data_IF_312754794642
#
_entry.id   IF_312754794642
#
_cell.length_a   1.000
_cell.length_b   1.000
_cell.length_c   1.000
_cell.angle_alpha   90.00
_cell.angle_beta   90.00
_cell.angle_gamma   90.00
#
_symmetry.space_group_name_H-M   'P 1'
#
loop_
_entity.id
_entity.type
_entity.pdbx_description
1 polymer ?
#
# COMPACT_ATOMS: atom_id res chain seq x y z
N UNK A 1 -6.64 40.56 59.71
CA UNK A 1 -7.76 40.17 58.70
C UNK A 1 -6.95 39.16 57.39
N UNK A 2 -7.25 37.95 57.85
CA UNK A 2 -6.99 36.62 56.35
C UNK A 2 -8.02 36.87 55.70
N UNK A 3 -7.66 36.90 54.33
CA UNK A 3 -8.19 36.96 52.96
C UNK A 3 -8.27 35.14 52.45
N UNK A 4 -9.26 34.60 53.01
CA UNK A 4 -9.94 33.20 52.14
C UNK A 4 -10.28 33.42 50.91
N UNK A 5 -9.25 32.82 50.08
CA UNK A 5 -9.04 32.95 48.76
C UNK A 5 -10.12 31.70 48.08
N UNK A 6 -11.38 31.51 48.31
CA UNK A 6 -12.34 30.40 47.70
C UNK A 6 -12.36 30.24 46.90
N UNK A 7 -11.71 28.62 46.64
CA UNK A 7 -11.53 27.95 45.66
C UNK A 7 -12.73 27.76 45.13
N UNK A 8 -13.10 28.40 43.73
CA UNK A 8 -14.06 28.04 42.86
C UNK A 8 -13.83 26.99 42.44
N UNK A 9 -15.01 25.95 43.05
CA UNK A 9 -15.21 24.63 42.33
C UNK A 9 -15.75 24.65 41.14
N UNK A 10 -15.21 24.57 39.84
CA UNK A 10 -15.87 24.06 38.25
C UNK A 10 -17.68 23.71 38.57
N UNK A 11 -18.54 24.59 37.94
CA UNK A 11 -19.61 23.80 38.15
C UNK A 11 -19.96 22.91 37.30
N UNK A 12 -19.13 22.84 36.32
CA UNK A 12 -19.47 21.91 35.50
C UNK A 12 -18.38 20.55 35.37
N UNK A 13 -18.63 19.50 35.72
CA UNK A 13 -17.33 18.33 35.36
C UNK A 13 -17.18 18.17 34.02
N UNK A 14 -15.51 19.15 33.72
CA UNK A 14 -15.51 18.59 32.44
C UNK A 14 -14.92 17.41 31.50
N UNK A 15 -16.02 17.11 31.01
CA UNK A 15 -16.10 15.68 29.92
C UNK A 15 -14.74 15.43 29.65
N UNK A 16 -13.95 14.55 29.95
CA UNK A 16 -12.65 13.97 29.20
C UNK A 16 -12.95 14.15 27.77
N UNK A 17 -12.23 14.99 27.49
CA UNK A 17 -12.19 15.08 25.83
C UNK A 17 -10.93 14.03 25.51
N UNK A 18 -12.05 13.02 24.88
CA UNK A 18 -11.31 11.60 24.53
C UNK A 18 -9.94 12.86 23.39
N UNK A 19 -8.91 13.13 23.78
CA UNK A 19 -7.56 13.44 22.75
C UNK A 19 -7.32 11.90 22.14
N UNK A 20 -8.25 12.14 20.97
CA UNK A 20 -7.35 11.16 19.73
C UNK A 20 -6.17 11.53 19.66
N UNK A 21 -5.39 10.23 19.29
CA UNK A 21 -4.09 11.05 18.75
C UNK A 21 -3.54 11.19 18.07
N UNK A 22 -2.91 12.50 17.91
CA UNK A 22 -2.37 12.73 16.52
C UNK A 22 -2.35 12.41 15.17
N UNK A 23 -1.29 10.95 15.36
CA UNK A 23 -0.80 9.70 14.25
C UNK A 23 -2.44 9.02 13.91
N UNK A 24 -3.31 8.90 14.72
CA UNK A 24 -4.35 8.46 14.59
C UNK A 24 -5.36 9.39 13.60
N UNK A 25 -5.70 10.68 13.88
CA UNK A 25 -6.01 11.75 13.15
C UNK A 25 -5.52 11.90 11.85
N UNK A 26 -4.49 11.96 12.17
CA UNK A 26 -3.50 12.08 10.38
C UNK A 26 -3.53 10.86 9.66
N UNK A 27 -3.57 9.69 10.26
CA UNK A 27 -4.07 8.23 9.43
C UNK A 27 -5.87 8.27 8.82
N UNK A 28 -6.62 9.16 9.64
CA UNK A 28 -7.74 8.98 9.34
C UNK A 28 -8.00 9.90 7.65
N UNK A 29 -7.04 10.94 8.17
CA UNK A 29 -7.71 12.26 7.20
C UNK A 29 -6.71 11.56 5.77
N UNK A 30 -5.64 11.33 5.78
CA UNK A 30 -5.24 10.39 4.61
C UNK A 30 -5.80 9.40 3.85
N UNK A 31 -6.18 8.91 4.80
CA UNK A 31 -7.29 7.04 4.31
C UNK A 31 -8.14 7.80 3.83
N UNK A 32 -9.40 8.86 4.73
CA UNK A 32 -10.63 9.65 3.61
C UNK A 32 -10.11 10.25 2.63
N UNK A 33 -9.42 10.74 2.17
CA UNK A 33 -8.73 11.23 1.15
C UNK A 33 -8.67 10.68 0.28
N UNK A 34 -7.97 9.51 0.16
CA UNK A 34 -7.50 8.59 -0.49
C UNK A 34 -8.57 7.75 -0.78
N UNK A 35 -9.67 7.49 0.14
CA UNK A 35 -10.69 6.12 -0.05
C UNK A 35 -12.00 7.62 -1.43
N UNK A 36 -11.73 8.65 -1.41
CA UNK A 36 -12.31 9.33 -2.63
C UNK A 36 -11.61 9.14 -4.01
N UNK A 37 -10.18 9.60 -3.59
CA UNK A 37 -9.45 8.67 -5.18
C UNK A 37 -9.57 7.70 -5.41
N UNK A 38 -9.60 6.43 -4.89
CA UNK A 38 -9.76 5.11 -4.56
C UNK A 38 -11.31 4.76 -5.18
N UNK A 39 -12.27 5.80 -4.82
CA UNK A 39 -13.57 5.18 -5.35
C UNK A 39 -13.73 5.21 -6.80
N UNK A 40 -12.72 6.84 -7.20
CA UNK A 40 -12.97 7.04 -8.76
C UNK A 40 -11.53 5.91 -9.35
N UNK A 41 -10.93 5.65 -8.87
CA UNK A 41 -9.86 4.76 -9.66
C UNK A 41 -10.50 3.35 -9.69
N UNK A 42 -11.20 2.41 -8.92
CA UNK A 42 -11.84 1.53 -8.64
C UNK A 42 -13.41 1.28 -9.69
N UNK A 43 -13.83 2.82 -9.67
CA UNK A 43 -15.18 3.14 -11.06
C UNK A 43 -14.49 2.46 -12.01
N UNK A 44 -13.11 3.44 -12.47
CA UNK A 44 -12.59 3.01 -13.92
C UNK A 44 -12.04 1.45 -14.25
N UNK A 45 -11.36 0.90 -13.09
CA UNK A 45 -11.05 -0.15 -12.81
C UNK A 45 -12.71 -1.49 -13.08
N UNK A 46 -13.44 -0.80 -12.50
CA UNK A 46 -14.65 -2.31 -12.70
C UNK A 46 -15.29 -2.10 -13.94
N UNK A 47 -15.23 -0.53 -14.70
CA UNK A 47 -15.79 -0.10 -15.67
C UNK A 47 -14.76 -0.95 -16.85
N UNK A 48 -14.11 -1.05 -16.73
CA UNK A 48 -12.72 -2.14 -17.39
C UNK A 48 -12.46 -3.81 -17.62
N UNK A 49 -12.76 -4.09 -16.02
CA UNK A 49 -13.25 -5.74 -15.92
C UNK A 49 -14.13 -5.76 -16.48
N UNK A 50 -15.62 -4.92 -16.53
CA UNK A 50 -16.44 -5.62 -17.11
C UNK A 50 -17.03 -5.16 -18.70
N UNK A 51 -15.97 -4.39 -18.65
CA UNK A 51 -16.38 -3.58 -20.67
C UNK A 51 -15.71 -4.52 -21.57
N UNK A 52 -14.15 -4.77 -21.07
CA UNK A 52 -13.27 -5.48 -21.89
C UNK A 52 -13.95 -7.19 -22.38
N UNK A 53 -14.33 -7.88 -21.01
CA UNK A 53 -14.48 -8.95 -21.30
C UNK A 53 -15.85 -9.17 -22.74
N UNK A 54 -16.59 -8.40 -23.03
CA UNK A 54 -18.07 -8.12 -23.77
C UNK A 54 -17.38 -8.45 -25.06
N UNK A 55 -16.05 -7.25 -25.28
CA UNK A 55 -15.88 -6.55 -26.61
C UNK A 55 -14.62 -7.15 -26.77
N UNK A 56 -14.24 -8.31 -25.97
CA UNK A 56 -13.61 -9.81 -26.33
C UNK A 56 -14.19 -10.87 -26.98
N UNK A 57 -15.29 -11.23 -26.29
CA UNK A 57 -16.21 -11.99 -26.51
C UNK A 57 -17.07 -11.80 -28.42
N UNK A 58 -16.71 -10.47 -28.45
CA UNK A 58 -17.62 -10.32 -29.84
C UNK A 58 -16.30 -10.72 -31.06
N UNK A 59 -15.20 -10.83 -30.66
CA UNK A 59 -13.91 -10.76 -31.64
C UNK A 59 -13.02 -11.90 -31.37
N UNK A 60 -13.32 -13.13 -30.37
CA UNK A 60 -12.25 -14.06 -30.00
C UNK A 60 -12.94 -14.83 -28.66
N UNK A 61 -11.93 -15.11 -27.99
CA UNK A 61 -11.93 -16.02 -27.29
C UNK A 61 -12.12 -15.45 -25.78
N UNK A 62 -12.76 -15.53 -24.66
CA UNK A 62 -12.86 -14.79 -23.40
C UNK A 62 -11.83 -15.68 -22.50
N UNK A 63 -10.78 -16.19 -22.26
CA UNK A 63 -9.67 -16.97 -21.63
C UNK A 63 -8.70 -16.32 -20.64
N UNK A 64 -8.48 -15.05 -20.41
CA UNK A 64 -7.62 -14.63 -19.74
C UNK A 64 -8.55 -13.68 -18.49
N UNK A 65 -7.98 -13.62 -17.23
CA UNK A 65 -8.44 -12.48 -16.65
C UNK A 65 -8.33 -11.12 -16.64
N UNK A 66 -9.34 -10.24 -16.37
CA UNK A 66 -8.65 -8.76 -17.21
C UNK A 66 -8.26 -8.54 -15.25
N UNK A 67 -8.83 -8.90 -14.48
CA UNK A 67 -8.00 -7.77 -13.07
C UNK A 67 -6.84 -8.53 -13.05
N UNK A 68 -6.42 -9.05 -13.15
CA UNK A 68 -4.66 -9.78 -13.45
C UNK A 68 -3.90 -8.51 -14.38
N UNK A 69 -4.87 -8.00 -15.23
CA UNK A 69 -3.77 -6.91 -16.05
C UNK A 69 -3.99 -5.52 -14.51
N UNK A 70 -5.22 -5.40 -14.52
CA UNK A 70 -6.08 -4.70 -13.31
C UNK A 70 -4.86 -4.07 -12.26
N UNK A 71 -4.36 -5.59 -11.74
CA UNK A 71 -3.55 -5.34 -10.80
C UNK A 71 -1.74 -4.73 -11.11
N UNK A 72 -1.44 -4.36 -12.17
CA UNK A 72 -0.51 -3.33 -13.14
C UNK A 72 -0.52 -2.30 -11.99
N UNK A 73 -2.18 -1.44 -12.52
CA UNK A 73 -2.91 0.13 -12.42
C UNK A 73 -2.73 0.00 -10.68
N UNK A 74 -2.81 -1.08 -9.96
CA UNK A 74 -3.24 -1.41 -8.29
C UNK A 74 -2.05 -1.19 -8.12
N UNK A 75 -1.04 -1.81 -8.43
CA UNK A 75 0.47 -1.32 -7.71
C UNK A 75 0.77 0.00 -7.74
N UNK A 76 1.23 0.87 -9.09
CA UNK A 76 1.43 2.20 -9.56
C UNK A 76 1.15 3.29 -9.45
N UNK A 77 -1.03 2.97 -9.23
CA UNK A 77 -1.51 4.07 -8.23
C UNK A 77 -1.56 4.98 -7.23
N UNK A 78 -1.70 4.05 -6.58
CA UNK A 78 -1.50 3.93 -5.06
C UNK A 78 -0.08 4.87 -4.68
N UNK A 79 1.32 3.55 -5.13
CA UNK A 79 2.28 4.20 -5.25
C UNK A 79 2.98 5.70 -5.55
N UNK A 80 1.83 6.54 -6.72
CA UNK A 80 2.56 7.44 -7.17
C UNK A 80 1.42 8.14 -6.69
N UNK A 81 0.62 8.15 -6.10
CA UNK A 81 0.27 8.87 -4.76
C UNK A 81 0.83 9.32 -3.68
N UNK A 82 1.68 8.19 -3.16
CA UNK A 82 2.10 8.68 -1.93
C UNK A 82 3.16 8.87 -2.43
N UNK A 83 4.33 9.40 -3.10
CA UNK A 83 5.25 10.09 -3.43
C UNK A 83 4.72 11.63 -3.23
N UNK A 84 3.35 11.83 -4.26
CA UNK A 84 2.95 13.30 -3.90
C UNK A 84 2.43 13.67 -2.77
N UNK A 85 1.82 12.56 -2.17
CA UNK A 85 1.83 12.74 -0.56
C UNK A 85 2.93 12.80 0.42
N UNK A 86 3.85 12.06 -0.03
CA UNK A 86 5.16 12.55 0.92
C UNK A 86 6.04 13.61 0.90
N UNK A 87 6.08 13.74 -0.78
CA UNK A 87 6.34 15.51 -1.00
C UNK A 87 5.68 16.60 -0.65
N UNK A 88 4.48 16.45 -0.39
CA UNK A 88 3.96 17.94 -0.26
C UNK A 88 3.17 17.78 0.91
N UNK A 89 2.40 16.94 1.28
CA UNK A 89 1.53 17.39 3.00
C UNK A 89 2.49 17.27 4.33
N UNK A 90 3.93 16.81 4.63
CA UNK A 90 4.28 17.47 5.50
C UNK A 90 4.36 18.25 6.17
N UNK A 91 4.41 19.41 4.79
CA UNK A 91 4.25 21.06 5.24
C UNK A 91 3.09 21.70 5.99
N UNK A 92 1.90 21.12 5.05
CA UNK A 92 0.95 21.44 5.35
C UNK A 92 0.36 21.03 6.99
N UNK A 93 0.80 19.76 6.71
CA UNK A 93 0.89 19.43 8.17
C UNK A 93 1.32 19.85 9.75
N UNK A 94 3.06 20.18 9.63
CA UNK A 94 3.00 20.76 10.78
C UNK A 94 2.71 22.64 10.51
N UNK A 95 2.03 23.33 9.63
CA UNK A 95 1.63 24.46 9.14
C UNK A 95 0.57 24.33 10.31
N UNK A 96 -0.27 23.16 10.37
CA UNK A 96 -1.77 23.11 10.88
C UNK A 96 -1.51 23.02 12.38
N UNK A 97 -0.15 23.20 13.12
CA UNK A 97 0.58 22.87 14.22
C UNK A 97 0.71 21.79 15.02
N UNK A 98 0.68 20.52 14.04
CA UNK A 98 1.26 19.11 14.47
C UNK A 98 2.16 18.85 14.24
N UNK A 99 2.96 17.62 14.83
CA UNK A 99 4.24 16.98 14.68
C UNK A 99 4.90 15.57 13.56
N UNK A 100 6.05 16.52 13.08
CA UNK A 100 6.20 15.56 12.38
C UNK A 100 6.21 14.11 12.78
N UNK A 101 6.51 13.63 14.13
CA UNK A 101 6.19 11.89 14.67
C UNK A 101 5.44 12.40 14.37
N UNK A 102 3.85 12.92 14.67
CA UNK A 102 2.11 12.34 14.54
C UNK A 102 1.94 12.04 12.86
N UNK A 103 2.79 13.02 12.01
CA UNK A 103 2.93 12.25 10.36
C UNK A 103 3.18 11.26 10.57
N UNK A 104 4.67 11.39 10.49
CA UNK A 104 5.12 9.54 10.01
C UNK A 104 4.52 8.66 10.62
N UNK A 105 4.23 8.37 11.46
CA UNK A 105 2.99 7.13 12.67
C UNK A 105 2.15 7.29 11.65
N UNK A 106 0.79 8.47 11.30
CA UNK A 106 0.14 8.32 10.82
C UNK A 106 -0.17 8.07 9.75
N UNK A 107 0.66 8.28 8.74
CA UNK A 107 1.49 8.08 7.18
C UNK A 107 1.66 7.24 6.92
N UNK A 108 2.30 5.99 7.82
CA UNK A 108 2.78 4.32 8.11
C UNK A 108 1.92 3.42 7.92
N UNK A 109 0.87 4.10 9.38
CA UNK A 109 -0.53 3.57 9.75
C UNK A 109 -1.44 3.62 8.33
N UNK A 110 -1.66 4.58 7.87
CA UNK A 110 -2.44 4.78 6.19
C UNK A 110 -1.86 3.75 5.38
N UNK A 111 -0.40 4.03 4.56
CA UNK A 111 0.02 3.29 3.32
C UNK A 111 -0.34 1.79 4.13
N UNK A 112 0.11 1.61 5.10
CA UNK A 112 -0.29 -0.20 5.61
C UNK A 112 -1.51 -0.84 5.60
N UNK A 113 -2.59 0.04 6.31
CA UNK A 113 -4.03 0.21 5.94
C UNK A 113 -4.32 0.21 4.50
N UNK A 114 -4.42 1.11 3.72
CA UNK A 114 -4.33 1.53 2.01
C UNK A 114 -3.85 -0.19 1.52
N UNK A 115 -2.60 -0.30 1.60
CA UNK A 115 -2.69 -1.20 1.27
C UNK A 115 -2.75 -3.24 0.86
N UNK A 116 -2.89 -3.00 2.35
CA UNK A 116 -3.93 -4.09 2.75
C UNK A 116 -5.34 -4.38 2.16
N UNK A 117 -6.14 -2.77 2.47
CA UNK A 117 -7.60 -2.63 1.70
C UNK A 117 -7.54 -2.81 0.20
N UNK A 118 -6.62 -2.61 -0.01
CA UNK A 118 -5.94 -2.72 -1.73
C UNK A 118 -5.81 -3.79 -2.26
N UNK A 119 -5.07 -4.94 -1.30
CA UNK A 119 -5.10 -6.12 -1.24
C UNK A 119 -6.30 -7.08 -1.39
N UNK A 120 -6.99 -6.85 -0.46
CA UNK A 120 -8.10 -7.64 -0.01
C UNK A 120 -9.31 -7.01 -1.10
N UNK A 121 -9.35 -5.94 -1.70
CA UNK A 121 -10.51 -5.65 -2.85
C UNK A 121 -9.88 -6.22 -4.25
N UNK A 122 -8.09 -6.44 -4.48
CA UNK A 122 -7.73 -7.38 -5.65
C UNK A 122 -8.07 -8.75 -5.53
N UNK A 123 -7.78 -9.59 -4.40
CA UNK A 123 -8.19 -10.82 -4.12
C UNK A 123 -9.71 -11.16 -4.55
N UNK A 124 -10.73 -10.68 -3.83
CA UNK A 124 -12.33 -10.44 -4.05
C UNK A 124 -12.54 -10.40 -5.47
N UNK A 125 -11.86 -9.72 -5.86
CA UNK A 125 -12.08 -8.96 -7.56
C UNK A 125 -12.00 -10.66 -7.89
N UNK A 126 -10.98 -10.67 -8.07
CA UNK A 126 -10.28 -12.38 -8.80
C UNK A 126 -11.37 -13.16 -8.86
N UNK A 127 -11.77 -13.40 -7.43
CA UNK A 127 -12.61 -14.79 -7.07
C UNK A 127 -14.18 -14.29 -8.31
N UNK A 128 -14.16 -12.82 -7.59
CA UNK A 128 -15.80 -12.56 -8.42
C UNK A 128 -15.32 -12.83 -9.79
N UNK A 129 -14.63 -12.59 -10.68
CA UNK A 129 -14.43 -12.68 -11.99
C UNK A 129 -14.19 -14.08 -12.29
N UNK A 130 -13.50 -15.21 -11.42
CA UNK A 130 -13.46 -16.48 -11.55
C UNK A 130 -15.11 -17.11 -11.58
N UNK A 131 -16.07 -16.47 -10.59
CA UNK A 131 -17.43 -16.86 -10.46
C UNK A 131 -18.03 -16.33 -11.76
N UNK A 132 -18.53 -15.41 -12.30
CA UNK A 132 -18.72 -14.72 -13.28
C UNK A 132 -18.58 -15.07 -14.46
N UNK A 133 -17.12 -15.75 -14.93
CA UNK A 133 -16.55 -16.31 -16.22
C UNK A 133 -16.79 -17.73 -16.13
N UNK A 134 -17.59 -18.31 -14.73
CA UNK A 134 -17.39 -19.53 -14.51
C UNK A 134 -19.32 -19.56 -15.27
N UNK A 135 -20.09 -18.72 -14.59
CA UNK A 135 -21.35 -18.67 -15.02
C UNK A 135 -21.58 -18.28 -16.68
N UNK A 136 -20.75 -17.61 -17.18
CA UNK A 136 -20.82 -17.16 -18.42
C UNK A 136 -20.18 -18.16 -19.76
N UNK A 137 -19.70 -19.31 -18.88
CA UNK A 137 -18.91 -20.37 -19.74
C UNK A 137 -18.13 -20.25 -20.31
N UNK A 138 -17.25 -18.53 -20.04
CA UNK A 138 -16.15 -18.35 -20.44
C UNK A 138 -15.01 -19.11 -19.99
N UNK A 139 -13.48 -18.74 -20.40
CA UNK A 139 -12.37 -19.63 -20.03
C UNK A 139 -11.75 -18.58 -18.74
N UNK A 140 -11.58 -18.99 -17.60
CA UNK A 140 -10.80 -18.31 -16.45
C UNK A 140 -9.19 -18.94 -16.40
N UNK A 141 -8.31 -17.94 -17.03
CA UNK A 141 -6.96 -18.34 -16.56
C UNK A 141 -6.00 -16.99 -16.22
N UNK A 142 -5.08 -16.99 -15.92
CA UNK A 142 -4.10 -16.05 -15.16
C UNK A 142 -3.03 -16.59 -16.04
N UNK A 143 -2.49 -15.38 -16.59
CA UNK A 143 -1.39 -15.63 -17.30
C UNK A 143 -0.26 -15.99 -16.65
N UNK A 144 0.96 -16.46 -16.83
CA UNK A 144 2.15 -17.21 -16.81
C UNK A 144 3.19 -16.41 -15.40
N UNK A 145 3.25 -16.88 -14.29
CA UNK A 145 3.81 -16.20 -13.17
C UNK A 145 3.73 -16.15 -11.96
N UNK A 146 2.07 -15.62 -11.80
CA UNK A 146 1.44 -15.36 -10.73
C UNK A 146 0.79 -16.48 -9.69
N UNK A 147 1.24 -17.45 -8.72
CA UNK A 147 0.31 -18.24 -8.47
C UNK A 147 -0.54 -19.37 -9.39
N UNK A 148 -0.57 -20.44 -9.26
CA UNK A 148 -1.52 -21.28 -9.65
C UNK A 148 -2.90 -20.93 -9.54
N UNK A 149 -3.78 -21.07 -10.72
CA UNK A 149 -5.00 -20.82 -10.22
C UNK A 149 -6.16 -21.85 -9.06
N UNK A 150 -5.63 -22.45 -8.94
CA UNK A 150 -5.99 -23.39 -7.16
C UNK A 150 -5.36 -23.10 -6.20
N UNK A 151 -4.19 -22.33 -6.03
CA UNK A 151 -3.94 -21.32 -4.48
C UNK A 151 -5.12 -20.67 -3.90
N UNK A 152 -4.91 -21.48 -3.11
CA UNK A 152 -6.05 -20.46 -1.49
C UNK A 152 -6.54 -19.19 -1.65
N UNK A 153 -7.45 -18.39 -1.81
CA UNK A 153 -7.13 -17.18 -0.92
C UNK A 153 -6.14 -16.71 -0.25
N UNK A 154 -5.66 -17.28 0.75
CA UNK A 154 -4.85 -17.21 2.19
C UNK A 154 -3.38 -16.62 1.49
N UNK A 155 -3.15 -17.24 0.34
CA UNK A 155 -2.22 -17.61 -0.57
C UNK A 155 -2.00 -15.78 -1.22
N UNK A 156 -3.33 -15.98 -1.97
CA UNK A 156 -2.96 -14.74 -2.88
C UNK A 156 -3.16 -13.58 -2.24
N UNK A 157 -3.67 -13.73 -1.30
CA UNK A 157 -4.03 -12.04 -0.29
C UNK A 157 -2.60 -12.18 0.05
N UNK A 158 -2.09 -12.86 0.80
CA UNK A 158 -0.76 -12.92 1.23
C UNK A 158 0.26 -12.21 0.48
N UNK A 159 0.15 -12.38 -1.07
CA UNK A 159 1.56 -11.98 -1.58
C UNK A 159 0.53 -11.03 -2.37
N UNK A 160 -0.59 -10.48 -2.69
CA UNK A 160 -0.82 -9.10 -3.11
C UNK A 160 -0.48 -7.93 -1.42
N UNK A 161 -0.85 -8.53 -0.30
CA UNK A 161 -0.56 -7.51 1.13
C UNK A 161 0.88 -7.17 0.72
N UNK A 162 1.54 -8.61 0.66
CA UNK A 162 3.16 -7.98 0.57
C UNK A 162 3.66 -6.64 -0.82
N UNK A 163 3.14 -6.81 -1.61
CA UNK A 163 3.28 -6.37 -2.70
C UNK A 163 2.82 -4.87 -2.43
N UNK A 164 1.47 -4.63 -2.39
CA UNK A 164 0.78 -3.24 -2.02
C UNK A 164 1.45 -2.89 -0.87
N UNK A 165 2.12 -3.03 0.31
CA UNK A 165 2.59 -2.63 1.80
C UNK A 165 3.69 -2.18 1.13
N UNK A 166 4.56 -2.85 0.70
CA UNK A 166 5.90 -2.77 0.55
C UNK A 166 5.83 -1.28 -0.81
N UNK A 167 5.03 -1.51 -2.16
CA UNK A 167 4.58 -0.56 -2.90
C UNK A 167 4.47 0.54 -2.21
N UNK A 168 3.33 0.57 -1.59
CA UNK A 168 2.95 2.15 -0.64
C UNK A 168 3.99 2.19 0.06
N UNK A 169 4.82 1.87 1.04
CA UNK A 169 5.52 2.14 1.76
C UNK A 169 7.44 2.95 0.85
N UNK A 170 7.16 2.18 -0.50
CA UNK A 170 7.99 2.90 -1.21
C UNK A 170 7.70 4.06 -1.89
N UNK A 171 6.49 4.08 -2.70
CA UNK A 171 6.42 5.19 -3.04
C UNK A 171 6.21 6.41 -1.85
N UNK A 172 6.08 6.26 -0.66
CA UNK A 172 6.21 7.48 0.27
C UNK A 172 7.94 7.34 0.31
N UNK A 173 8.66 6.76 0.39
CA UNK A 173 10.42 7.15 0.83
C UNK A 173 10.63 7.81 -0.40
N UNK A 174 10.34 7.16 -1.76
CA UNK A 174 10.89 7.86 -2.93
C UNK A 174 10.59 9.44 -2.85
N UNK A 175 8.88 9.74 -2.30
CA UNK A 175 8.77 11.26 -2.26
C UNK A 175 9.77 11.90 -1.26
N UNK A 176 9.34 11.30 -0.04
CA UNK A 176 10.73 11.76 0.93
C UNK A 176 12.15 12.26 0.67
N UNK A 177 12.89 11.06 0.37
CA UNK A 177 14.22 11.50 -0.37
C UNK A 177 14.14 12.48 -1.38
N UNK A 178 13.41 12.53 -2.39
CA UNK A 178 13.83 13.66 -3.45
C UNK A 178 13.09 15.07 -2.72
N UNK A 179 12.43 14.85 -1.64
CA UNK A 179 12.08 15.89 -0.71
C UNK A 179 13.09 16.50 0.05
N UNK A 180 13.98 15.46 0.32
CA UNK A 180 15.38 15.62 1.50
C UNK A 180 16.26 15.73 0.68
N UNK A 181 16.84 15.44 0.22
CA UNK A 181 18.05 15.54 -0.65
C UNK A 181 17.93 16.07 -2.68
N UNK A 182 17.10 16.53 -2.72
CA UNK A 182 16.91 16.65 -4.45
C UNK A 182 17.23 16.29 -5.65
N UNK A 183 17.22 16.91 -6.38
CA UNK A 183 16.88 15.65 -7.83
C UNK A 183 17.96 14.67 -8.18
N UNK A 184 18.96 15.40 -8.15
CA UNK A 184 19.87 14.27 -8.61
C UNK A 184 20.19 12.77 -7.42
N UNK A 185 20.32 13.52 -6.00
CA UNK A 185 20.71 12.33 -5.07
C UNK A 185 19.17 11.66 -5.20
N UNK A 186 18.15 11.97 -5.10
CA UNK A 186 16.91 11.61 -5.38
C UNK A 186 16.86 10.42 -6.31
N UNK A 187 17.17 11.01 -7.55
CA UNK A 187 16.83 9.93 -9.03
C UNK A 187 18.18 8.98 -8.53
N UNK A 188 19.85 9.13 -7.79
CA UNK A 188 20.39 8.14 -7.48
C UNK A 188 19.29 7.00 -6.21
N UNK A 189 19.16 7.51 -6.07
CA UNK A 189 18.55 6.34 -4.85
C UNK A 189 17.19 5.89 -5.03
N UNK A 190 16.55 5.74 -6.15
CA UNK A 190 15.52 5.46 -6.88
C UNK A 190 15.94 3.62 -6.82
N UNK A 191 16.91 3.05 -6.98
CA UNK A 191 17.33 1.76 -7.01
C UNK A 191 17.05 1.13 -5.66
N UNK A 192 17.63 1.73 -4.15
CA UNK A 192 17.07 1.28 -2.89
C UNK A 192 16.02 1.94 -2.73
N UNK A 193 15.08 2.80 -3.38
CA UNK A 193 13.27 3.32 -2.82
C UNK A 193 12.66 2.11 -3.57
N UNK A 194 12.59 2.26 -4.89
CA UNK A 194 11.89 1.35 -5.88
C UNK A 194 11.78 -0.08 -5.73
N UNK A 195 13.35 -0.44 -6.09
CA UNK A 195 13.95 -1.82 -5.95
C UNK A 195 13.51 -2.70 -5.06
N UNK A 196 12.71 -2.50 -4.00
CA UNK A 196 12.41 -3.48 -3.16
C UNK A 196 10.85 -3.86 -3.72
N UNK A 197 10.21 -3.04 -4.46
CA UNK A 197 8.75 -3.20 -5.25
C UNK A 197 8.94 -4.39 -5.96
N UNK A 198 10.34 -4.11 -6.78
CA UNK A 198 10.55 -5.51 -8.27
C UNK A 198 10.98 -6.48 -7.82
N UNK A 199 11.39 -6.68 -6.09
CA UNK A 199 12.22 -7.55 -5.54
C UNK A 199 10.98 -8.61 -5.51
N UNK A 200 10.21 -7.83 -4.31
CA UNK A 200 8.56 -8.31 -4.21
C UNK A 200 7.73 -8.92 -5.20
N UNK A 201 7.78 -8.02 -6.73
CA UNK A 201 6.79 -8.36 -7.47
C UNK A 201 7.67 -9.79 -8.27
N UNK A 202 9.01 -9.90 -8.30
CA UNK A 202 9.89 -10.91 -8.87
C UNK A 202 10.17 -12.07 -7.63
N UNK A 203 9.81 -11.68 -6.58
CA UNK A 203 9.57 -13.51 -5.67
C UNK A 203 8.05 -13.75 -6.01
N UNK A 204 6.91 -13.00 -6.37
CA UNK A 204 5.81 -13.54 -6.19
C UNK A 204 5.40 -14.43 -7.61
N UNK A 205 6.51 -13.39 -8.75
CA UNK A 205 5.93 -13.84 -10.08
C UNK A 205 7.26 -15.05 -10.53
N UNK A 206 8.36 -15.76 -9.94
CA UNK A 206 9.31 -16.28 -9.99
C UNK A 206 8.78 -18.09 -9.62
N UNK A 207 7.36 -17.76 -8.74
CA UNK A 207 6.69 -19.02 -8.23
C UNK A 207 7.81 -20.25 -7.95
N UNK A 208 8.62 -20.14 -6.66
CA UNK A 208 9.67 -20.41 -6.56
C UNK A 208 10.68 -21.41 -7.12
N UNK A 209 11.27 -20.76 -8.32
CA UNK A 209 11.82 -20.80 -9.29
C UNK A 209 13.46 -19.84 -8.68
N UNK A 210 12.97 -18.98 -8.21
CA UNK A 210 14.37 -17.87 -7.90
C UNK A 210 15.05 -18.36 -6.90
N UNK A 211 14.46 -19.03 -5.91
CA UNK A 211 14.88 -19.99 -4.78
C UNK A 211 15.90 -20.56 -4.79
N UNK A 212 17.67 -20.63 -4.21
CA UNK A 212 18.39 -21.33 -4.35
C UNK A 212 18.44 -22.41 -3.52
N UNK A 213 17.32 -22.93 -3.46
CA UNK A 213 16.86 -23.82 -2.85
C UNK A 213 16.08 -24.87 -3.37
N UNK A 214 15.75 -24.58 -4.59
CA UNK A 214 15.12 -25.77 -5.72
C UNK A 214 15.86 -26.48 -5.99
N UNK A 215 16.75 -26.93 -6.01
CA UNK A 215 17.94 -27.78 -6.17
C UNK A 215 18.60 -28.67 -4.88
N UNK A 216 18.20 -27.60 -3.40
CA UNK A 216 19.03 -28.24 -2.49
C UNK A 216 17.41 -29.04 -1.33
N UNK A 217 16.55 -28.56 -1.55
CA UNK A 217 14.91 -29.03 -0.79
C UNK A 217 14.17 -29.25 -1.68
N UNK A 218 14.23 -29.78 -2.96
CA UNK A 218 13.47 -30.02 -3.79
C UNK A 218 12.06 -29.39 -4.20
N UNK A 219 11.90 -29.81 -5.02
CA UNK A 219 10.69 -28.70 -6.13
C UNK A 219 9.16 -28.42 -4.93
N UNK A 220 9.05 -29.45 -4.59
CA UNK A 220 7.75 -29.65 -3.94
C UNK A 220 7.88 -29.22 -2.45
N UNK A 221 8.95 -29.26 -1.67
CA UNK A 221 9.42 -28.19 -0.26
C UNK A 221 9.73 -26.85 -0.72
N UNK A 222 10.44 -26.32 -1.96
CA UNK A 222 10.42 -25.57 -2.06
C UNK A 222 9.03 -24.58 -2.67
N UNK A 223 8.11 -25.19 -2.96
CA UNK A 223 6.16 -24.70 -2.96
C UNK A 223 5.98 -24.59 -1.50
N UNK A 224 6.26 -25.34 -1.06
CA UNK A 224 5.48 -25.31 0.55
C UNK A 224 6.14 -24.03 1.33
N UNK A 225 7.29 -23.73 1.03
CA UNK A 225 7.88 -22.62 1.81
C UNK A 225 7.84 -21.14 1.37
N UNK A 226 7.57 -21.29 -0.37
CA UNK A 226 7.02 -19.97 -1.01
C UNK A 226 6.26 -18.96 -0.68
N UNK A 227 5.47 -19.32 0.19
CA UNK A 227 4.53 -18.24 1.03
C UNK A 227 5.36 -17.40 1.82
N UNK A 228 5.61 -18.86 2.84
CA UNK A 228 6.49 -18.12 4.37
C UNK A 228 7.62 -16.73 3.86
N UNK A 229 8.07 -17.85 2.48
CA UNK A 229 9.63 -16.89 2.18
C UNK A 229 9.19 -15.34 1.48
N UNK A 230 7.87 -15.22 0.96
CA UNK A 230 7.47 -14.11 0.11
C UNK A 230 7.15 -13.47 1.72
N UNK A 231 6.33 -13.97 2.87
CA UNK A 231 5.96 -13.30 3.74
C UNK A 231 7.42 -12.60 4.46
N UNK A 232 8.52 -13.22 4.83
CA UNK A 232 9.39 -12.94 5.34
C UNK A 232 10.20 -11.90 4.77
N UNK A 233 10.57 -12.14 3.14
CA UNK A 233 11.15 -11.06 2.71
C UNK A 233 9.90 -9.27 2.43
N UNK A 234 9.14 -9.02 2.67
CA UNK A 234 8.34 -8.58 2.28
C UNK A 234 8.15 -7.97 3.70
N UNK A 235 8.09 -8.59 5.13
CA UNK A 235 8.18 -7.93 6.51
C UNK A 235 9.56 -7.24 6.48
N UNK A 236 10.49 -7.92 6.17
CA UNK A 236 11.46 -7.19 6.33
C UNK A 236 11.97 -6.40 5.40
N UNK A 237 11.49 -6.12 4.04
CA UNK A 237 11.57 -5.22 3.05
C UNK A 237 10.71 -3.91 4.19
N UNK A 238 9.44 -4.18 4.28
CA UNK A 238 8.24 -2.97 5.02
C UNK A 238 9.33 -2.37 6.07
N UNK A 239 9.72 -3.19 7.24
CA UNK A 239 9.99 -2.62 8.05
C UNK A 239 11.64 -1.85 7.98
N UNK A 240 12.20 -2.51 6.81
CA UNK A 240 13.52 -1.22 6.38
C UNK A 240 12.96 -0.13 5.72
N UNK A 241 11.85 -0.01 4.87
CA UNK A 241 11.35 1.01 4.69
C UNK A 241 11.06 2.09 5.24
N UNK A 242 9.71 1.11 5.82
CA UNK A 242 9.34 2.28 7.69
C UNK A 242 10.21 2.93 8.12
N UNK A 243 11.29 2.43 8.43
CA UNK A 243 12.80 2.85 9.64
C UNK A 243 13.49 3.78 8.66
N UNK A 244 13.41 3.61 7.09
CA UNK A 244 14.18 4.70 6.39
C UNK A 244 13.08 6.27 6.35
N UNK A 245 11.91 5.87 5.59
CA UNK A 245 11.30 7.09 5.74
C UNK A 245 10.78 7.41 7.11
N UNK A 246 10.83 6.66 8.74
CA UNK A 246 11.15 7.25 10.01
C UNK A 246 12.21 8.70 9.95
N UNK A 247 13.55 7.52 10.07
CA UNK A 247 14.73 8.80 9.80
C UNK A 247 15.06 9.26 9.04
N UNK A 248 14.29 9.75 7.71
CA UNK A 248 14.78 10.93 7.20
C UNK A 248 13.11 12.13 7.22
N UNK A 249 12.07 11.33 7.12
CA UNK A 249 10.92 12.13 7.48
C UNK A 249 11.09 13.48 8.81
N UNK A 250 11.27 12.57 9.69
CA UNK A 250 11.48 13.23 10.97
C UNK A 250 12.55 14.30 11.09
N UNK A 251 14.04 14.16 10.18
CA UNK A 251 14.84 14.99 10.38
C UNK A 251 14.68 16.29 8.92
N UNK A 252 13.87 15.97 8.16
CA UNK A 252 13.77 16.70 6.86
C UNK A 252 13.47 18.03 7.41
N UNK A 253 14.38 19.69 6.86
CA UNK A 253 13.68 20.70 7.33
C UNK A 253 12.26 21.35 6.32
N UNK A 254 11.48 21.32 7.13
CA UNK A 254 10.02 21.92 6.46
C UNK A 254 10.28 23.44 6.07
N UNK A 255 10.62 23.53 5.33
CA UNK A 255 11.14 25.38 5.04
C UNK A 255 9.03 26.26 5.32
N UNK A 256 10.03 27.31 5.97
CA UNK A 256 8.77 28.70 6.50
C UNK A 256 8.17 28.82 5.26
N UNK A 257 6.65 28.35 4.69
CA UNK A 257 5.99 29.14 3.52
C UNK A 257 6.51 31.08 3.57
N UNK A 258 7.14 30.88 2.60
CA UNK A 258 7.53 32.31 2.13
C UNK A 258 6.12 32.87 1.43
N UNK A 259 5.23 33.92 2.60
CA UNK A 259 4.28 34.27 2.18
C UNK A 259 4.59 35.03 0.93
#
# INVERSE_FOLDING_TARGET
MSADVARSRPLFPARPVRRTSPALRTARDLLVWFVQMGLVYWAIVLVAVVAVPFVVDRFGEVGVSIVWFARQSGVWFPFSVLIGVAATYPAVHVASGMTRRAYVRGALLAAVVLGTAFALVMTLLLEAERAWYGAMGWGWRLQDGWFAPDEGFGTVLLAYVATFVVANLSGMLVGTVYGAAGGWWGTLSLPLTVGPVFVVIALVDAGTRWLPFDDLLGAARAAQLAPLAVAVVAAVLAVALAVAFHLIAVRRPVAPRRG
#
